data_IF_493823339750
#
_entry.id   IF_493823339750
#
_cell.length_a   1.000
_cell.length_b   1.000
_cell.length_c   1.000
_cell.angle_alpha   90.00
_cell.angle_beta   90.00
_cell.angle_gamma   90.00
#
_symmetry.space_group_name_H-M   'P 1'
#
loop_
_entity.id
_entity.type
_entity.pdbx_description
1 polymer ?
#
# COMPACT_ATOMS: atom_id res chain seq x y z
N UNK A 1 -8.26 27.74 32.03
CA UNK A 1 -8.48 27.95 30.68
C UNK A 1 -7.12 26.86 30.61
N UNK A 2 -7.04 26.14 29.85
CA UNK A 2 -6.72 24.67 29.89
C UNK A 2 -6.28 24.78 28.11
N UNK A 3 -5.46 25.40 27.56
CA UNK A 3 -5.19 24.93 26.03
C UNK A 3 -3.88 23.91 26.15
N UNK A 4 -4.67 22.49 26.59
CA UNK A 4 -4.04 21.59 26.60
C UNK A 4 -4.00 20.64 25.33
N UNK A 5 -2.66 21.22 24.74
CA UNK A 5 -1.73 19.69 23.61
C UNK A 5 -2.94 19.48 22.29
N UNK A 6 -2.53 20.57 21.64
CA UNK A 6 -2.62 20.62 19.83
C UNK A 6 -1.65 19.00 19.84
N UNK A 7 -1.78 17.79 19.76
CA UNK A 7 -1.09 16.74 19.66
C UNK A 7 -1.51 16.62 18.34
N UNK A 8 -0.49 16.90 16.98
CA UNK A 8 -0.36 16.75 15.68
C UNK A 8 0.08 15.05 15.82
N UNK A 9 -0.84 14.60 15.66
CA UNK A 9 -0.30 12.86 15.58
C UNK A 9 -1.23 12.52 14.57
N UNK A 10 -0.62 11.59 13.84
CA UNK A 10 -0.69 10.45 13.22
C UNK A 10 0.44 10.58 11.68
N UNK A 11 1.48 10.65 11.95
CA UNK A 11 2.39 10.36 10.79
C UNK A 11 2.02 8.88 11.00
N UNK A 12 1.36 8.49 10.06
CA UNK A 12 1.38 6.71 9.47
C UNK A 12 2.87 6.63 9.33
N UNK A 13 3.73 5.64 9.52
CA UNK A 13 5.00 5.20 9.72
C UNK A 13 5.32 4.70 8.12
N UNK A 14 5.37 5.73 7.31
CA UNK A 14 6.49 5.68 5.36
C UNK A 14 7.35 4.40 5.99
N UNK A 15 7.40 3.57 5.64
CA UNK A 15 8.09 2.19 6.27
C UNK A 15 9.56 2.96 5.10
N UNK A 16 10.46 3.99 5.63
CA UNK A 16 11.44 3.93 5.28
C UNK A 16 12.53 3.12 5.64
N UNK A 17 12.56 2.50 4.29
CA UNK A 17 13.63 1.19 4.26
C UNK A 17 15.28 2.09 3.85
N UNK A 18 15.84 1.98 5.09
CA UNK A 18 17.36 2.26 4.86
C UNK A 18 18.42 1.29 4.02
N UNK A 19 18.85 1.61 2.76
CA UNK A 19 19.49 0.77 2.20
C UNK A 19 20.61 0.73 2.91
N UNK A 20 21.25 -0.26 3.46
CA UNK A 20 22.43 -0.60 3.32
C UNK A 20 23.64 -2.24 2.82
N UNK A 21 24.07 -2.30 1.22
CA UNK A 21 24.23 -3.09 0.57
C UNK A 21 25.29 -2.50 0.54
N UNK A 22 26.58 -2.98 0.72
CA UNK A 22 28.13 -3.51 0.34
C UNK A 22 28.08 -4.23 -0.65
N UNK A 23 28.18 -3.69 -1.76
CA UNK A 23 28.42 -4.73 -3.13
C UNK A 23 29.81 -5.09 -3.67
N UNK A 24 30.28 -6.61 -4.11
CA UNK A 24 30.87 -7.40 -4.49
C UNK A 24 29.87 -8.13 -5.30
N UNK A 25 30.45 -7.84 -6.77
CA UNK A 25 29.67 -8.99 -7.65
C UNK A 25 27.97 -8.18 -8.20
N UNK A 26 27.46 -8.42 -9.28
CA UNK A 26 26.28 -7.69 -9.93
C UNK A 26 25.34 -9.00 -9.68
N UNK A 27 24.63 -9.10 -8.28
CA UNK A 27 23.68 -9.89 -8.02
C UNK A 27 22.42 -9.78 -8.74
N UNK A 28 21.85 -10.17 -9.28
CA UNK A 28 20.59 -10.21 -10.07
C UNK A 28 19.30 -9.80 -9.36
N UNK A 29 18.70 -8.59 -9.81
CA UNK A 29 18.04 -7.61 -8.96
C UNK A 29 17.18 -8.14 -7.69
N UNK A 30 16.66 -9.31 -8.05
CA UNK A 30 15.73 -10.03 -7.51
C UNK A 30 16.35 -10.87 -6.37
N UNK A 31 17.52 -11.67 -6.55
CA UNK A 31 18.54 -12.18 -5.51
C UNK A 31 19.06 -11.57 -4.68
N UNK A 32 19.01 -10.16 -4.55
CA UNK A 32 19.43 -9.01 -3.81
C UNK A 32 18.68 -9.42 -2.13
N UNK A 33 19.47 -9.47 -0.91
CA UNK A 33 18.94 -9.39 0.09
C UNK A 33 17.91 -8.40 0.97
N UNK A 34 17.19 -8.16 0.62
CA UNK A 34 16.25 -7.44 1.38
C UNK A 34 16.20 -7.18 2.82
N UNK A 35 15.71 -6.00 3.78
CA UNK A 35 15.94 -6.99 4.70
C UNK A 35 14.85 -5.48 5.66
N UNK A 36 14.13 -5.92 6.73
CA UNK A 36 13.40 -4.94 7.59
C UNK A 36 14.30 -4.23 8.57
N UNK A 37 14.51 -3.06 9.25
CA UNK A 37 15.00 -2.45 10.12
C UNK A 37 14.14 -2.57 10.97
N UNK A 38 13.85 -3.72 11.76
CA UNK A 38 13.07 -4.10 13.28
C UNK A 38 12.00 -5.25 13.18
N UNK A 39 12.10 -5.29 13.94
CA UNK A 39 11.94 -6.96 14.56
C UNK A 39 9.81 -6.99 13.96
N UNK A 40 9.44 -7.47 13.18
CA UNK A 40 7.88 -7.45 12.52
C UNK A 40 7.54 -8.52 13.16
N UNK A 41 7.04 -8.96 14.17
CA UNK A 41 6.75 -10.54 14.29
C UNK A 41 5.13 -10.63 13.67
N UNK A 42 5.45 -11.49 12.61
CA UNK A 42 4.07 -11.80 12.28
C UNK A 42 3.75 -13.07 12.94
N UNK A 43 2.19 -12.87 13.37
CA UNK A 43 1.57 -13.63 14.79
C UNK A 43 0.80 -14.44 13.55
N UNK A 44 1.50 -15.79 14.12
CA UNK A 44 0.65 -16.92 14.99
C UNK A 44 1.93 -17.90 14.84
N UNK A 45 2.33 -18.35 15.88
CA UNK A 45 2.79 -19.54 16.40
C UNK A 45 2.62 -19.55 18.09
N UNK A 46 1.78 -20.33 18.59
CA UNK A 46 0.97 -20.43 20.22
C UNK A 46 2.34 -21.68 20.89
N UNK A 47 3.22 -20.92 20.27
CA UNK A 47 4.43 -21.77 21.77
C UNK A 47 5.45 -21.25 21.80
N UNK A 48 5.66 -19.89 22.45
CA UNK A 48 6.59 -19.62 23.93
C UNK A 48 6.35 -18.25 24.00
N UNK A 49 6.16 -18.04 25.63
CA UNK A 49 6.01 -17.01 26.13
C UNK A 49 7.50 -16.63 26.54
N UNK A 50 7.76 -15.52 25.88
CA UNK A 50 7.93 -13.94 27.19
C UNK A 50 8.20 -12.93 25.93
N UNK A 51 7.89 -11.59 26.15
CA UNK A 51 8.04 -10.21 25.64
C UNK A 51 7.22 -9.80 24.74
N UNK A 52 6.01 -10.63 24.31
CA UNK A 52 5.23 -10.17 23.09
C UNK A 52 4.04 -8.77 23.59
N UNK A 53 3.79 -9.34 24.80
CA UNK A 53 2.50 -7.76 25.15
C UNK A 53 2.38 -6.78 24.55
N UNK A 54 3.49 -6.08 24.74
CA UNK A 54 3.82 -4.76 25.04
C UNK A 54 3.17 -4.12 23.01
N UNK A 55 3.62 -4.94 22.19
CA UNK A 55 3.37 -3.86 20.73
C UNK A 55 2.14 -4.11 20.54
N UNK A 56 1.50 -5.51 20.63
CA UNK A 56 0.25 -5.62 20.50
C UNK A 56 -0.48 -4.55 20.91
N UNK A 57 -0.55 -4.20 22.20
CA UNK A 57 -1.55 -3.37 22.86
C UNK A 57 -1.32 -2.31 22.49
N UNK A 58 -0.25 -1.63 21.95
CA UNK A 58 0.02 0.01 21.77
C UNK A 58 -0.58 -0.04 20.19
N UNK A 59 -0.22 -1.05 19.43
CA UNK A 59 -0.54 -0.77 18.13
C UNK A 59 -2.27 -0.87 18.15
N UNK A 60 -3.14 -1.61 19.12
CA UNK A 60 -4.54 -1.67 19.15
C UNK A 60 -4.92 -0.56 19.54
N UNK A 61 -4.07 0.04 20.50
CA UNK A 61 -4.51 1.38 21.07
C UNK A 61 -4.39 2.41 20.62
N UNK A 62 -3.16 2.68 19.38
CA UNK A 62 -3.58 3.94 18.20
C UNK A 62 -4.66 3.56 17.39
N UNK A 63 -4.97 2.31 16.68
CA UNK A 63 -6.13 1.88 15.80
C UNK A 63 -7.32 2.53 16.85
N UNK A 64 -7.71 2.29 17.91
CA UNK A 64 -8.51 2.53 18.36
C UNK A 64 -8.61 3.77 18.37
N UNK A 65 -7.51 4.65 18.65
CA UNK A 65 -7.41 6.04 18.92
C UNK A 65 -7.53 6.75 17.65
N UNK A 66 -7.47 5.97 16.83
CA UNK A 66 -7.83 6.45 15.38
C UNK A 66 -9.41 6.79 15.07
N UNK A 67 -9.66 5.13 14.88
CA UNK A 67 -11.13 4.67 14.68
C UNK A 67 -12.33 5.96 15.73
N UNK A 68 -11.75 5.98 16.96
CA UNK A 68 -12.65 7.17 17.43
C UNK A 68 -12.81 8.37 17.48
N UNK A 69 -11.81 8.84 16.63
CA UNK A 69 -11.61 10.41 16.28
C UNK A 69 -12.12 11.18 14.73
N UNK A 70 -13.03 9.86 14.44
CA UNK A 70 -13.59 9.84 12.57
C UNK A 70 -14.59 10.60 13.09
N UNK A 71 -14.43 11.66 11.89
CA UNK A 71 -15.79 12.03 12.17
C UNK A 71 -16.92 11.36 10.70
N UNK A 72 -18.19 11.58 10.94
CA UNK A 72 -18.68 11.03 10.11
C UNK A 72 -19.97 11.30 9.36
N UNK A 73 -20.41 10.78 8.39
CA UNK A 73 -21.15 11.72 7.08
C UNK A 73 -21.92 10.92 6.08
N UNK A 74 -23.05 11.30 5.98
CA UNK A 74 -23.96 10.50 5.47
C UNK A 74 -23.71 10.67 3.61
N UNK A 75 -22.58 11.04 3.13
CA UNK A 75 -22.16 11.17 1.85
C UNK A 75 -20.70 11.00 1.83
N UNK A 76 -20.25 10.05 0.63
CA UNK A 76 -18.85 9.68 0.25
C UNK A 76 -18.36 11.09 -0.04
N UNK A 77 -18.93 12.27 -0.91
CA UNK A 77 -18.71 13.32 -1.32
C UNK A 77 -18.03 14.00 0.07
N UNK A 78 -18.94 14.52 0.74
CA UNK A 78 -19.08 15.06 1.98
C UNK A 78 -17.23 14.49 2.79
N UNK A 79 -17.52 12.87 3.02
CA UNK A 79 -16.42 12.71 3.40
C UNK A 79 -14.72 12.97 3.09
N UNK A 80 -15.01 12.49 1.74
CA UNK A 80 -13.56 13.12 1.20
C UNK A 80 -12.85 14.54 0.96
N UNK A 81 -14.07 15.04 1.15
CA UNK A 81 -14.12 16.55 2.05
C UNK A 81 -13.56 17.37 2.40
N UNK A 82 -13.44 16.22 3.67
CA UNK A 82 -12.97 16.58 5.03
C UNK A 82 -11.24 16.40 5.16
N UNK A 83 -10.78 16.87 4.94
CA UNK A 83 -9.43 17.01 5.35
C UNK A 83 -8.43 17.01 6.33
N UNK A 84 -9.44 16.93 7.53
CA UNK A 84 -9.12 17.36 8.90
C UNK A 84 -8.24 15.89 9.77
N UNK A 85 -8.51 15.03 9.10
CA UNK A 85 -7.76 13.76 9.98
C UNK A 85 -6.83 13.46 9.10
N UNK A 86 -6.26 14.17 7.87
CA UNK A 86 -4.88 13.72 7.30
C UNK A 86 -4.35 15.26 7.73
N UNK A 87 -2.68 14.46 8.03
CA UNK A 87 -1.45 15.69 7.94
C UNK A 87 -1.64 16.52 7.07
N UNK A 88 -1.11 17.68 7.62
CA UNK A 88 -1.08 18.87 7.07
C UNK A 88 0.53 18.94 5.94
N UNK A 89 1.57 18.48 6.52
CA UNK A 89 2.62 18.91 6.72
C UNK A 89 3.26 17.26 6.05
N UNK A 90 4.19 17.00 4.90
CA UNK A 90 4.60 15.75 4.44
C UNK A 90 4.92 15.48 3.27
N UNK A 91 5.40 14.43 2.84
CA UNK A 91 5.22 13.94 1.06
C UNK A 91 3.72 13.44 1.30
N UNK A 92 3.04 13.01 2.00
CA UNK A 92 2.25 12.46 2.15
C UNK A 92 0.34 13.63 2.40
N UNK A 93 1.15 14.91 2.66
CA UNK A 93 0.14 16.05 2.42
C UNK A 93 -0.97 16.53 1.06
N UNK A 94 -2.24 15.93 1.69
CA UNK A 94 -3.52 16.02 1.00
C UNK A 94 -3.67 17.47 0.92
N UNK A 95 -2.99 18.37 1.08
CA UNK A 95 -3.43 19.60 0.94
C UNK A 95 -3.16 19.93 -0.69
N UNK A 96 -2.50 19.45 -1.52
CA UNK A 96 -2.57 19.40 -3.07
C UNK A 96 -3.94 18.86 -4.04
N UNK A 97 -4.88 18.73 -3.54
CA UNK A 97 -5.83 18.08 -4.65
C UNK A 97 -7.16 18.76 -4.40
N UNK A 98 -7.19 20.03 -4.86
CA UNK A 98 -8.68 20.82 -5.08
C UNK A 98 -9.18 20.26 -6.02
N UNK A 99 -8.60 19.19 -6.21
CA UNK A 99 -9.78 18.51 -8.10
C UNK A 99 -9.51 17.12 -7.50
N UNK A 100 -9.33 16.09 -6.47
CA UNK A 100 -9.36 15.13 -6.02
C UNK A 100 -10.42 13.98 -7.11
N UNK A 101 -11.51 14.96 -6.62
CA UNK A 101 -12.94 14.20 -7.48
C UNK A 101 -12.83 14.17 -9.33
N UNK A 102 -11.98 14.89 -9.68
CA UNK A 102 -11.84 14.83 -11.22
C UNK A 102 -10.69 13.88 -11.68
N UNK A 103 -10.02 13.42 -10.31
CA UNK A 103 -8.80 12.84 -10.65
C UNK A 103 -8.87 11.62 -9.97
N UNK A 104 -9.90 11.27 -9.29
CA UNK A 104 -10.58 9.37 -9.30
C UNK A 104 -10.62 8.58 -10.35
N UNK A 105 -9.95 7.53 -10.51
CA UNK A 105 -9.36 6.77 -11.42
C UNK A 105 -10.19 5.35 -10.88
N UNK A 106 -10.66 5.17 -9.42
CA UNK A 106 -11.11 3.74 -8.89
C UNK A 106 -11.48 4.27 -7.70
N UNK A 107 -12.42 3.19 -7.33
CA UNK A 107 -12.90 3.00 -5.75
C UNK A 107 -13.60 1.80 -5.74
N UNK A 108 -12.34 0.79 -4.34
CA UNK A 108 -12.92 -0.21 -3.94
C UNK A 108 -13.91 -0.11 -2.56
N UNK A 109 -14.67 -0.91 -2.33
CA UNK A 109 -15.33 -1.34 -0.96
C UNK A 109 -15.36 -2.33 -0.67
N UNK A 110 -14.95 -2.99 0.57
CA UNK A 110 -14.38 -4.32 1.33
C UNK A 110 -14.33 -4.08 2.70
N UNK A 111 -15.23 -4.73 3.11
CA UNK A 111 -15.22 -5.15 4.55
C UNK A 111 -15.24 -3.87 5.66
N UNK A 112 -16.16 -3.04 5.26
CA UNK A 112 -16.18 -1.80 6.05
C UNK A 112 -15.11 -0.60 5.59
N UNK A 113 -14.16 -0.98 4.92
CA UNK A 113 -13.09 0.38 4.25
C UNK A 113 -13.72 0.09 2.71
N UNK A 114 -13.03 1.65 2.47
CA UNK A 114 -13.52 2.31 1.24
C UNK A 114 -11.99 2.75 1.15
N UNK A 115 -11.00 2.32 -0.39
CA UNK A 115 -10.09 2.80 -0.80
C UNK A 115 -10.47 3.52 -2.10
N UNK A 116 -9.59 4.96 -2.03
CA UNK A 116 -10.60 6.43 -3.25
C UNK A 116 -8.56 5.99 -3.63
N UNK A 117 -8.64 5.39 -5.03
CA UNK A 117 -7.32 5.76 -6.00
C UNK A 117 -7.47 7.09 -6.66
N UNK A 118 -6.81 7.82 -6.84
CA UNK A 118 -6.28 9.11 -7.39
C UNK A 118 -5.43 9.20 -7.83
N UNK A 119 -5.56 10.27 -9.35
CA UNK A 119 -3.82 10.41 -10.05
C UNK A 119 -3.95 11.51 -9.53
N UNK A 120 -2.07 11.31 -9.05
CA UNK A 120 -1.35 12.70 -8.60
C UNK A 120 -0.61 13.12 -9.76
N UNK A 121 -0.61 14.72 -9.48
CA UNK A 121 0.21 15.15 -10.66
C UNK A 121 1.54 15.15 -10.47
N UNK A 122 1.86 14.83 -11.81
CA UNK A 122 3.83 14.35 -11.90
C UNK A 122 4.08 15.34 -11.54
N UNK A 123 4.14 16.77 -11.51
CA UNK A 123 4.81 17.76 -10.54
C UNK A 123 5.11 17.75 -9.07
N UNK A 124 4.30 17.00 -8.79
CA UNK A 124 4.03 16.79 -7.15
C UNK A 124 5.04 15.51 -6.85
N UNK A 125 5.39 14.46 -7.57
CA UNK A 125 5.87 13.59 -7.48
C UNK A 125 7.09 13.72 -8.05
N UNK A 126 7.88 14.55 -7.89
CA UNK A 126 9.70 14.56 -8.84
C UNK A 126 8.84 14.07 -10.59
N UNK A 127 8.23 14.81 -11.37
CA UNK A 127 7.75 14.49 -12.67
C UNK A 127 7.88 12.72 -12.55
N UNK A 128 7.27 11.87 -11.70
CA UNK A 128 6.90 10.22 -11.82
C UNK A 128 5.45 10.21 -12.17
N UNK A 129 4.85 9.28 -12.77
CA UNK A 129 3.41 8.97 -12.69
C UNK A 129 3.35 8.38 -11.42
N UNK A 130 2.22 8.71 -10.42
CA UNK A 130 2.23 8.13 -9.11
C UNK A 130 0.76 8.39 -8.66
N UNK A 131 -0.30 7.35 -8.08
CA UNK A 131 -1.64 7.42 -7.67
C UNK A 131 -1.46 7.59 -6.05
N UNK A 132 -2.70 8.19 -5.71
CA UNK A 132 -3.01 8.32 -4.05
C UNK A 132 -3.57 8.09 -3.97
N UNK A 133 -3.57 6.74 -2.68
CA UNK A 133 -4.69 5.71 -2.14
C UNK A 133 -5.04 6.75 -0.81
N UNK A 134 -6.20 6.92 -0.75
CA UNK A 134 -7.27 7.52 0.39
C UNK A 134 -7.91 6.44 1.06
N UNK A 135 -8.04 6.04 2.06
CA UNK A 135 -9.15 5.17 2.82
C UNK A 135 -9.96 6.27 3.79
N UNK A 136 -11.29 5.66 3.61
CA UNK A 136 -12.28 5.78 4.63
C UNK A 136 -12.51 4.54 5.38
N UNK A 137 -13.47 4.86 6.38
CA UNK A 137 -14.55 3.75 6.33
C UNK A 137 -15.86 3.57 5.89
N UNK A 138 -16.79 2.75 5.46
CA UNK A 138 -17.94 2.80 5.55
C UNK A 138 -18.73 1.87 6.68
N UNK A 139 -19.79 2.67 7.27
CA UNK A 139 -20.86 1.65 8.05
C UNK A 139 -22.33 2.23 8.22
N UNK A 140 -22.87 1.46 8.31
CA UNK A 140 -24.42 1.76 8.33
C UNK A 140 -25.11 3.01 7.43
N UNK A 141 -24.72 3.04 6.01
CA UNK A 141 -24.45 3.63 4.78
C UNK A 141 -23.87 5.43 5.22
N UNK A 142 -22.82 5.17 6.30
CA UNK A 142 -22.29 6.56 6.05
C UNK A 142 -20.72 6.26 5.69
N UNK A 143 -19.99 7.40 6.24
CA UNK A 143 -18.28 7.37 5.52
C UNK A 143 -17.86 7.95 6.40
N UNK A 144 -16.98 7.76 6.77
CA UNK A 144 -15.89 8.48 7.70
C UNK A 144 -14.92 9.49 7.32
N UNK A 145 -14.39 10.23 7.96
CA UNK A 145 -13.45 10.85 7.29
C UNK A 145 -12.27 10.13 6.94
N UNK A 146 -11.65 10.82 6.04
CA UNK A 146 -10.45 9.68 5.46
C UNK A 146 -9.13 9.87 6.52
N UNK A 147 -8.73 9.11 7.16
CA UNK A 147 -7.71 8.94 8.26
C UNK A 147 -6.20 8.35 7.38
N UNK A 148 -6.49 7.57 6.35
CA UNK A 148 -4.87 6.90 5.77
C UNK A 148 -4.79 7.57 4.10
N UNK A 149 -3.56 7.81 3.88
CA UNK A 149 -3.37 8.16 2.47
C UNK A 149 -2.05 7.66 2.19
N UNK A 150 -1.78 7.21 1.07
CA UNK A 150 -0.43 6.25 1.35
C UNK A 150 -0.57 6.42 -0.52
N UNK A 151 0.80 6.26 -1.35
CA UNK A 151 0.74 6.21 -2.64
C UNK A 151 1.30 4.92 -2.94
N UNK A 152 1.17 4.82 -4.57
CA UNK A 152 1.47 3.76 -5.52
C UNK A 152 2.00 4.21 -6.86
N UNK A 153 3.56 4.02 -6.96
CA UNK A 153 4.00 4.33 -8.39
C UNK A 153 3.75 3.51 -9.03
N UNK A 154 4.15 4.00 -10.47
CA UNK A 154 4.70 2.76 -11.36
C UNK A 154 5.97 2.62 -11.82
N UNK A 155 6.50 1.47 -12.16
CA UNK A 155 7.28 0.68 -12.41
C UNK A 155 7.55 1.40 -13.76
N UNK A 156 8.45 2.06 -13.86
CA UNK A 156 8.91 3.04 -15.24
C UNK A 156 10.60 2.41 -15.79
N UNK A 157 11.00 3.01 -16.72
CA UNK A 157 12.27 2.69 -17.57
C UNK A 157 12.79 2.65 -17.07
N UNK A 158 13.50 3.49 -15.57
CA UNK A 158 14.37 3.59 -14.40
C UNK A 158 14.33 2.45 -13.63
N UNK A 159 13.81 1.49 -13.73
CA UNK A 159 13.21 0.39 -12.87
C UNK A 159 14.29 -0.93 -13.19
N UNK A 160 15.26 -1.57 -12.62
CA UNK A 160 16.14 -2.21 -13.16
C UNK A 160 15.89 -3.44 -12.26
N UNK A 161 14.19 -3.94 -12.29
CA UNK A 161 13.86 -5.13 -12.38
C UNK A 161 12.30 -5.61 -13.83
N UNK A 162 12.17 -6.61 -13.26
CA UNK A 162 11.14 -6.99 -14.62
C UNK A 162 9.51 -7.10 -13.41
N UNK A 163 8.83 -7.01 -14.27
CA UNK A 163 7.27 -6.59 -13.59
C UNK A 163 6.95 -8.28 -12.26
N UNK A 164 7.49 -9.34 -12.71
CA UNK A 164 7.47 -10.07 -11.36
C UNK A 164 8.20 -9.65 -10.08
N UNK A 165 9.35 -8.95 -10.11
CA UNK A 165 10.37 -8.48 -9.37
C UNK A 165 9.48 -6.91 -8.99
N UNK A 166 8.92 -6.25 -9.27
CA UNK A 166 8.10 -5.12 -9.03
C UNK A 166 6.68 -5.17 -8.75
N UNK A 167 6.27 -6.49 -9.31
CA UNK A 167 5.08 -6.96 -8.62
C UNK A 167 5.24 -7.65 -7.34
N UNK A 168 6.30 -8.18 -6.60
CA UNK A 168 6.92 -8.90 -5.52
C UNK A 168 6.84 -7.85 -4.70
N UNK A 169 7.50 -6.63 -5.05
CA UNK A 169 7.76 -5.76 -4.06
C UNK A 169 6.73 -4.55 -3.69
N UNK A 170 6.07 -4.59 -4.42
CA UNK A 170 4.76 -3.98 -4.13
C UNK A 170 4.08 -4.82 -3.37
N UNK A 171 3.67 -5.55 -3.52
CA UNK A 171 2.82 -6.92 -2.82
C UNK A 171 3.47 -6.75 -1.39
N UNK A 172 4.92 -6.93 -1.20
CA UNK A 172 5.22 -6.64 0.14
C UNK A 172 5.21 -5.47 0.89
N UNK A 173 4.85 -4.75 0.15
CA UNK A 173 4.84 -3.03 0.95
C UNK A 173 3.09 -2.54 1.00
N UNK A 174 2.30 -3.82 -0.02
CA UNK A 174 0.80 -3.51 0.73
C UNK A 174 1.03 -4.46 1.83
N UNK A 175 1.57 -5.77 1.70
CA UNK A 175 1.40 -6.71 2.91
C UNK A 175 1.85 -5.94 4.65
N UNK A 176 2.87 -5.55 4.39
CA UNK A 176 3.20 -4.56 5.81
C UNK A 176 2.52 -3.97 6.17
N UNK A 177 2.15 -2.55 5.00
CA UNK A 177 0.72 -1.36 5.04
C UNK A 177 -0.01 -1.91 5.90
N UNK A 178 -1.21 -3.05 5.17
CA UNK A 178 -2.22 -2.93 5.82
C UNK A 178 -2.55 -3.97 6.84
N UNK A 179 -1.51 -5.22 6.30
CA UNK A 179 -2.30 -6.41 7.08
C UNK A 179 -1.35 -6.50 8.26
N UNK A 180 0.07 -6.05 8.49
CA UNK A 180 1.22 -5.58 9.42
C UNK A 180 0.47 -4.50 10.88
N UNK A 181 0.70 -3.23 9.97
CA UNK A 181 0.63 -2.43 10.10
C UNK A 181 -1.19 -1.68 10.43
N UNK A 182 -1.85 -1.69 9.65
CA UNK A 182 -2.82 -1.68 9.98
C UNK A 182 -4.26 -2.83 9.91
N UNK A 183 -4.12 -4.04 10.38
CA UNK A 183 -4.42 -5.30 10.99
C UNK A 183 -5.49 -5.38 9.91
N UNK A 184 -5.67 -5.15 8.21
CA UNK A 184 -6.63 -5.73 7.69
C UNK A 184 -6.97 -6.91 7.56
N UNK A 185 -6.07 -7.87 7.70
CA UNK A 185 -6.16 -9.11 7.61
C UNK A 185 -6.84 -9.34 6.14
N UNK A 186 -6.12 -8.85 5.17
CA UNK A 186 -6.46 -9.43 3.57
C UNK A 186 -7.64 -8.53 3.32
N UNK A 187 -8.18 -7.82 3.88
CA UNK A 187 -9.37 -7.46 3.70
C UNK A 187 -8.98 -5.87 3.26
N UNK A 188 -8.16 -5.69 1.90
CA UNK A 188 -7.56 -5.09 0.63
C UNK A 188 -7.62 -5.90 -0.50
N UNK A 189 -7.10 -5.01 -1.25
CA UNK A 189 -6.70 -5.33 -2.73
C UNK A 189 -5.28 -4.94 -3.08
N UNK A 190 -4.81 -5.76 -3.48
CA UNK A 190 -3.58 -6.29 -3.53
C UNK A 190 -3.27 -4.97 -5.20
N UNK A 191 -2.64 -4.54 -5.22
CA UNK A 191 -2.23 -3.11 -5.86
C UNK A 191 -0.78 -2.66 -7.03
N UNK A 192 -0.33 -2.17 -8.27
CA UNK A 192 0.29 -1.72 -8.29
C UNK A 192 0.08 -0.94 -9.75
N UNK A 193 1.14 -0.45 -10.24
CA UNK A 193 1.36 0.57 -11.64
C UNK A 193 2.37 -0.14 -12.66
N UNK A 194 2.13 -0.34 -13.49
CA UNK A 194 3.03 -0.70 -14.53
C UNK A 194 2.53 0.16 -16.13
N UNK A 195 3.74 -0.02 -16.60
CA UNK A 195 3.94 1.19 -17.74
C UNK A 195 3.54 0.22 -19.10
N UNK A 196 4.45 -1.45 -18.91
CA UNK A 196 3.59 -2.25 -20.34
C UNK A 196 2.36 -3.15 -20.40
N UNK A 197 1.56 -2.87 -21.50
CA UNK A 197 0.32 -3.43 -20.89
C UNK A 197 0.66 -4.76 -21.46
N UNK A 198 1.47 -5.24 -22.37
CA UNK A 198 1.57 -6.89 -22.53
C UNK A 198 2.40 -7.99 -21.46
N UNK A 199 3.03 -7.29 -21.16
CA UNK A 199 3.74 -8.47 -19.36
C UNK A 199 2.41 -8.24 -18.69
N UNK A 200 1.94 -7.34 -18.31
CA UNK A 200 0.81 -6.89 -17.58
C UNK A 200 -0.58 -8.15 -17.62
N UNK A 201 -1.00 -8.20 -19.24
CA UNK A 201 -1.72 -9.34 -19.70
C UNK A 201 -1.02 -10.77 -19.06
N UNK A 202 0.28 -11.16 -19.26
CA UNK A 202 0.71 -12.25 -19.32
C UNK A 202 1.37 -12.59 -17.71
N UNK A 203 1.43 -11.81 -16.50
CA UNK A 203 1.08 -11.54 -15.40
C UNK A 203 0.22 -12.72 -14.79
N UNK A 204 0.31 -13.75 -13.91
CA UNK A 204 -0.23 -14.69 -12.87
C UNK A 204 0.36 -14.40 -11.67
N UNK A 205 -0.88 -14.34 -10.55
CA UNK A 205 -0.62 -14.38 -9.43
C UNK A 205 -1.05 -15.50 -8.83
N UNK A 206 -0.77 -16.48 -8.46
CA UNK A 206 -1.11 -17.71 -7.93
C UNK A 206 -1.80 -18.55 -9.14
N UNK A 207 -1.45 -18.69 -9.80
CA UNK A 207 -2.26 -19.12 -11.57
C UNK A 207 -3.40 -17.70 -12.15
N UNK A 208 -3.42 -17.25 -11.64
CA UNK A 208 -4.86 -16.01 -11.89
C UNK A 208 -4.33 -14.90 -12.75
N UNK A 209 -5.43 -14.46 -13.82
CA UNK A 209 -4.76 -13.29 -14.08
C UNK A 209 -5.04 -11.98 -12.88
N UNK A 210 -4.55 -11.10 -13.31
CA UNK A 210 -5.00 -9.83 -12.28
C UNK A 210 -6.29 -9.68 -12.70
N UNK A 211 -7.22 -8.52 -11.76
CA UNK A 211 -8.58 -8.82 -11.98
C UNK A 211 -8.92 -7.68 -12.98
N UNK A 212 -8.35 -6.67 -13.10
CA UNK A 212 -8.68 -4.98 -13.77
C UNK A 212 -7.16 -4.49 -13.85
N UNK A 213 -7.23 -3.86 -15.27
CA UNK A 213 -6.19 -3.14 -15.37
C UNK A 213 -7.01 -1.94 -16.01
N UNK A 214 -6.86 -1.16 -15.56
CA UNK A 214 -7.40 0.88 -15.80
C UNK A 214 -5.97 1.44 -16.38
N UNK A 215 -6.29 2.18 -17.84
CA UNK A 215 -5.55 2.83 -18.47
C UNK A 215 -4.83 3.95 -17.94
N UNK A 216 -4.47 4.88 -17.52
CA UNK A 216 -4.52 6.38 -16.78
C UNK A 216 -2.99 6.77 -17.81
N UNK A 217 -3.73 8.01 -18.33
CA UNK A 217 -2.83 9.32 -19.44
C UNK A 217 -2.40 10.10 -18.09
N UNK A 218 -0.67 10.94 -18.18
CA UNK A 218 -0.34 11.10 -17.70
C UNK A 218 -0.02 12.59 -18.04
N UNK A 219 0.14 13.51 -17.62
CA UNK A 219 0.99 14.66 -18.32
C UNK A 219 1.72 14.99 -19.17
N UNK A 220 2.86 13.83 -19.36
CA UNK A 220 3.73 13.54 -20.46
C UNK A 220 3.40 13.02 -21.59
N UNK A 221 1.78 12.62 -21.70
CA UNK A 221 0.70 11.90 -22.69
C UNK A 221 1.36 10.31 -22.92
N UNK A 222 1.92 9.86 -21.73
CA UNK A 222 2.16 8.20 -22.03
C UNK A 222 0.54 8.08 -21.12
N UNK A 223 0.54 6.55 -21.95
CA UNK A 223 -0.25 5.92 -20.68
C UNK A 223 0.23 4.69 -19.85
N UNK A 224 -0.04 4.55 -18.75
CA UNK A 224 0.60 3.98 -17.70
C UNK A 224 -0.84 3.28 -17.43
N UNK A 225 -0.44 1.92 -16.67
CA UNK A 225 -1.99 0.91 -16.07
C UNK A 225 -1.48 0.45 -14.68
N UNK A 226 -2.58 1.11 -13.96
CA UNK A 226 -3.36 0.51 -12.68
C UNK A 226 -3.79 -0.55 -12.56
N UNK A 227 -3.18 -1.80 -11.97
CA UNK A 227 -4.63 -2.86 -11.64
C UNK A 227 -4.30 -3.12 -10.43
N UNK A 228 -4.96 -4.25 -9.98
CA UNK A 228 -5.36 -4.55 -8.63
C UNK A 228 -5.84 -6.30 -8.76
N UNK A 229 -5.69 -6.94 -7.39
CA UNK A 229 -5.87 -8.27 -7.64
C UNK A 229 -6.63 -8.48 -6.20
N UNK A 230 -7.85 -9.07 -6.14
CA UNK A 230 -8.66 -9.66 -5.53
C UNK A 230 -9.36 -11.25 -5.32
N UNK A 231 -8.90 -12.00 -5.87
CA UNK A 231 -9.21 -13.32 -6.35
C UNK A 231 -8.39 -14.25 -5.12
N UNK A 232 -7.52 -14.39 -5.29
CA UNK A 232 -6.47 -15.28 -3.56
C UNK A 232 -5.91 -14.59 -2.48
N UNK A 233 -6.60 -15.17 -1.56
CA UNK A 233 -5.62 -14.45 -0.28
C UNK A 233 -4.37 -14.80 -0.34
N UNK A 234 -3.38 -13.77 -0.65
CA UNK A 234 -2.12 -14.21 -0.12
C UNK A 234 -1.28 -14.02 0.83
N UNK A 235 -1.72 -14.01 1.88
CA UNK A 235 -1.35 -13.43 3.46
C UNK A 235 -0.65 -14.84 3.67
N UNK A 236 -0.91 -15.93 3.28
CA UNK A 236 -0.62 -17.74 3.20
C UNK A 236 0.93 -17.65 3.00
N UNK A 237 1.27 -16.97 1.93
CA UNK A 237 2.42 -16.77 0.90
C UNK A 237 2.97 -15.97 2.09
N UNK A 238 2.94 -15.04 2.09
CA UNK A 238 3.61 -13.92 3.21
C UNK A 238 4.21 -14.33 4.12
N UNK A 239 3.16 -15.03 4.89
CA UNK A 239 3.58 -15.82 6.31
C UNK A 239 4.73 -16.70 6.58
N UNK A 240 5.07 -17.25 5.18
CA UNK A 240 6.28 -18.36 5.24
C UNK A 240 7.15 -17.41 4.88
N UNK A 241 7.39 -16.23 4.60
CA UNK A 241 9.04 -15.19 4.47
C UNK A 241 9.18 -15.02 5.82
N UNK A 242 10.52 -15.01 5.61
CA UNK A 242 11.52 -14.54 6.21
C UNK A 242 11.82 -12.78 6.26
N UNK A 243 11.54 -11.68 6.99
CA UNK A 243 11.56 -10.84 6.48
C UNK A 243 12.54 -9.96 6.96
N UNK A 244 13.84 -11.22 8.10
CA UNK A 244 15.00 -10.17 8.44
C UNK A 244 15.90 -10.61 7.69
N UNK A 245 15.65 -11.01 6.52
CA UNK A 245 16.21 -11.21 5.25
C UNK A 245 15.74 -12.41 3.94
N UNK A 246 15.11 -11.77 3.05
CA UNK A 246 14.70 -12.30 1.92
C UNK A 246 14.93 -11.77 0.80
N UNK A 247 14.62 -12.28 -0.39
CA UNK A 247 14.80 -12.28 -1.91
C UNK A 247 13.35 -11.86 -2.79
N UNK A 248 13.68 -10.90 -3.70
CA UNK A 248 12.30 -11.58 -4.27
C UNK A 248 11.82 -12.44 -4.96
N UNK A 249 13.16 -13.37 -5.17
CA UNK A 249 12.91 -14.58 -5.95
C UNK A 249 11.98 -15.57 -4.69
N UNK A 250 12.29 -15.38 -3.68
CA UNK A 250 12.00 -16.11 -2.88
C UNK A 250 9.71 -15.50 -2.39
N UNK A 251 9.74 -14.20 -2.39
CA UNK A 251 8.46 -13.76 -2.50
C UNK A 251 7.75 -14.23 -3.71
N UNK A 252 8.45 -14.39 -5.25
CA UNK A 252 7.71 -14.36 -5.98
C UNK A 252 7.62 -16.39 -6.04
N UNK A 253 8.28 -16.68 -5.68
CA UNK A 253 8.09 -18.06 -5.22
C UNK A 253 6.78 -18.05 -4.47
N UNK A 254 6.75 -17.71 -3.36
CA UNK A 254 5.67 -17.93 -1.99
C UNK A 254 4.34 -17.63 -2.48
N UNK A 255 4.08 -16.22 -3.59
CA UNK A 255 2.64 -16.11 -3.85
C UNK A 255 2.67 -16.69 -5.48
N UNK A 256 3.44 -17.54 -5.98
CA UNK A 256 3.17 -18.27 -7.10
C UNK A 256 3.13 -16.81 -8.19
N UNK A 257 3.93 -16.34 -8.45
CA UNK A 257 3.94 -15.22 -9.48
C UNK A 257 4.69 -15.60 -10.73
N UNK A 258 4.10 -15.66 -12.02
CA UNK A 258 4.76 -16.50 -13.33
C UNK A 258 4.23 -15.21 -14.23
N UNK A 259 4.78 -15.43 -15.16
CA UNK A 259 4.31 -15.14 -16.59
C UNK A 259 3.24 -16.59 -17.46
N UNK A 260 2.52 -16.34 -17.65
CA UNK A 260 1.97 -17.07 -18.87
C UNK A 260 2.68 -16.91 -20.48
N UNK A 261 2.96 -18.48 -20.67
CA UNK A 261 3.16 -18.27 -22.47
C UNK A 261 2.81 -17.18 -23.16
N UNK A 262 3.08 -17.13 -24.37
CA UNK A 262 2.58 -16.08 -25.34
C UNK A 262 1.47 -16.97 -26.13
#
# INVERSE_FOLDING_TARGET
MNDMHKISMIAMIGAVCLLAGCASEEVEYKDRVWSMSGSIKTGTDSSEQSQTQSANEEVSGIADMVQSNLRWYDSFEKAVGDKGGIPKDGADSYDGYKDLKENIIFQSEKDGFVDVFFKIPMERCNNKPALGIMTLNNKDDKYSSPYDVTWAGFGVEDYSGDILDYTAEQFWANYVGYDTCSIRNGDHLWYCGWHDLDELKRLRIAGNPVTEIVPITFEDGKTYYFWYYNKTDLREGFKNIDFSGFTLREMEEALDLTLADQ
#
